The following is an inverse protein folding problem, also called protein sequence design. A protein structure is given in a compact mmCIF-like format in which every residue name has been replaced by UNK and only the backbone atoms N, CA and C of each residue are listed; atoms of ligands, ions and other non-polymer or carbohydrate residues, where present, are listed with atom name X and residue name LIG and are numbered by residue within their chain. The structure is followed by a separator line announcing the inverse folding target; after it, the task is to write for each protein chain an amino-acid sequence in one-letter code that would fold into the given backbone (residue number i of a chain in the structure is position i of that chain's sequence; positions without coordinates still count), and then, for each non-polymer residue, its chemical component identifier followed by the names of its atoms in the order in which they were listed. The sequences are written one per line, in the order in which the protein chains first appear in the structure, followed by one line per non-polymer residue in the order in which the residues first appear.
data_IF_129178814183
#
_entry.id   IF_129178814183
#
_cell.length_a   1.000
_cell.length_b   1.000
_cell.length_c   1.000
_cell.angle_alpha   90.00
_cell.angle_beta   90.00
_cell.angle_gamma   90.00
#
_symmetry.space_group_name_H-M   'P 1'
#
loop_
_entity.id
_entity.type
_entity.pdbx_description
1 polymer ?
#
# COMPACT_ATOMS: atom_id res chain seq x y z
N UNK A 1 -8.97 24.78 -11.62
CA UNK A 1 -7.82 26.02 -11.65
C UNK A 1 -8.50 27.52 -11.92
N UNK A 2 -7.86 28.49 -11.60
CA UNK A 2 -8.30 29.63 -12.15
C UNK A 2 -9.57 30.26 -12.54
N UNK A 3 -9.90 29.52 -11.21
CA UNK A 3 -11.58 29.69 -11.21
C UNK A 3 -12.04 30.74 -9.93
N UNK A 4 -12.99 31.90 -10.17
CA UNK A 4 -13.14 32.97 -8.85
C UNK A 4 -14.41 32.55 -8.56
N UNK A 5 -15.03 31.98 -7.24
CA UNK A 5 -16.33 32.17 -6.73
C UNK A 5 -16.66 33.26 -6.65
N UNK A 6 -17.81 34.06 -7.06
CA UNK A 6 -18.45 35.01 -5.94
C UNK A 6 -20.06 34.10 -5.33
N UNK A 7 -19.98 33.84 -4.05
CA UNK A 7 -20.67 33.71 -3.54
C UNK A 7 -21.83 34.73 -2.73
N UNK A 8 -23.34 34.36 -2.79
CA UNK A 8 -24.20 35.36 -2.39
C UNK A 8 -25.08 34.78 -1.18
N UNK A 9 -25.74 35.01 -0.11
CA UNK A 9 -26.94 34.36 0.61
C UNK A 9 -28.04 33.77 -0.65
N UNK A 10 -27.81 33.81 -2.06
CA UNK A 10 -29.29 33.62 -3.01
C UNK A 10 -28.32 33.13 -4.46
N UNK A 11 -27.03 33.23 -4.55
CA UNK A 11 -26.73 32.66 -5.59
C UNK A 11 -25.15 32.23 -5.83
N UNK A 12 -24.83 31.54 -6.38
CA UNK A 12 -23.39 30.82 -6.72
C UNK A 12 -22.50 31.52 -8.13
N UNK A 13 -21.83 32.40 -8.32
CA UNK A 13 -21.33 32.81 -9.79
C UNK A 13 -20.01 32.00 -9.99
N UNK A 14 -19.45 31.39 -10.83
CA UNK A 14 -18.03 30.78 -11.06
C UNK A 14 -17.83 31.65 -11.75
N UNK A 15 -16.39 32.66 -12.11
CA UNK A 15 -15.51 33.09 -13.35
C UNK A 15 -14.28 32.34 -13.41
N UNK A 16 -14.50 32.06 -14.71
CA UNK A 16 -12.86 31.23 -15.15
C UNK A 16 -12.20 32.26 -15.62
N UNK A 17 -10.85 32.74 -15.16
CA UNK A 17 -9.85 34.08 -15.87
C UNK A 17 -10.04 33.72 -17.51
N UNK A 18 -9.89 33.36 -18.06
CA UNK A 18 -10.05 32.74 -19.56
C UNK A 18 -11.13 32.96 -20.53
N UNK A 19 -12.33 32.37 -19.91
CA UNK A 19 -13.80 32.24 -20.17
C UNK A 19 -14.67 33.00 -19.65
N UNK A 20 -14.60 33.73 -19.02
CA UNK A 20 -15.28 34.51 -18.44
C UNK A 20 -16.48 33.94 -17.33
N UNK A 21 -17.60 33.92 -17.57
CA UNK A 21 -18.85 33.37 -16.47
C UNK A 21 -18.89 31.67 -17.01
N UNK A 22 -18.87 30.47 -16.37
CA UNK A 22 -19.00 29.56 -16.30
C UNK A 22 -19.69 28.44 -15.41
N UNK A 23 -20.84 27.58 -16.00
CA UNK A 23 -21.53 27.14 -15.27
C UNK A 23 -20.88 25.94 -14.65
N UNK A 24 -21.10 26.24 -13.15
CA UNK A 24 -20.42 25.07 -12.34
C UNK A 24 -21.42 23.65 -12.58
N UNK A 25 -20.44 22.76 -12.88
CA UNK A 25 -21.01 21.30 -12.76
C UNK A 25 -20.97 20.92 -11.24
N UNK A 26 -22.39 20.83 -10.93
CA UNK A 26 -23.10 20.98 -8.99
C UNK A 26 -23.02 19.33 -9.30
N UNK A 27 -22.74 18.66 -8.29
CA UNK A 27 -22.92 17.26 -8.20
C UNK A 27 -23.61 17.25 -6.76
N UNK A 28 -24.35 16.04 -6.26
CA UNK A 28 -25.17 15.79 -4.97
C UNK A 28 -24.06 14.89 -4.82
N UNK A 29 -23.01 14.72 -3.83
CA UNK A 29 -22.28 13.56 -3.46
C UNK A 29 -23.28 13.07 -2.22
N UNK A 30 -23.57 11.69 -2.30
CA UNK A 30 -24.44 10.83 -1.84
C UNK A 30 -23.94 11.44 -0.23
N UNK A 31 -25.10 11.56 0.56
CA UNK A 31 -24.49 12.50 2.09
C UNK A 31 -25.07 11.06 2.78
N UNK A 32 -24.56 10.09 2.60
CA UNK A 32 -24.08 9.20 3.89
C UNK A 32 -22.62 10.22 4.22
N UNK A 33 -23.32 10.80 5.59
CA UNK A 33 -22.30 10.99 6.40
C UNK A 33 -20.91 10.52 6.64
N UNK A 34 -19.70 10.80 5.95
CA UNK A 34 -18.78 9.93 6.44
C UNK A 34 -18.62 9.79 7.47
N UNK A 35 -18.98 8.84 8.33
CA UNK A 35 -18.51 8.48 10.29
C UNK A 35 -17.63 8.63 9.61
N UNK A 36 -17.07 9.66 10.27
CA UNK A 36 -15.60 10.14 10.85
C UNK A 36 -15.28 10.34 12.68
N UNK A 37 -16.64 9.42 13.04
CA UNK A 37 -16.18 8.68 14.47
C UNK A 37 -15.11 7.86 14.54
N UNK A 38 -14.89 7.86 15.98
CA UNK A 38 -13.72 6.89 16.91
C UNK A 38 -14.81 5.72 16.98
N UNK A 39 -16.21 5.99 17.01
CA UNK A 39 -16.26 4.38 17.08
C UNK A 39 -15.76 3.56 17.82
N UNK A 40 -15.86 4.14 19.20
CA UNK A 40 -14.88 3.31 20.49
C UNK A 40 -13.67 2.84 20.37
N UNK A 41 -12.75 3.22 19.53
CA UNK A 41 -11.48 3.17 18.94
C UNK A 41 -10.79 4.63 19.81
N UNK A 42 -9.63 4.36 20.48
CA UNK A 42 -8.69 5.16 20.77
C UNK A 42 -8.44 6.32 20.36
N UNK A 43 -8.13 5.64 18.90
CA UNK A 43 -7.34 6.85 17.91
C UNK A 43 -7.71 6.21 16.31
N UNK A 44 -7.26 7.04 15.35
CA UNK A 44 -8.50 7.10 14.18
C UNK A 44 -7.31 5.90 13.68
N UNK A 45 -6.12 6.12 13.54
CA UNK A 45 -5.28 4.79 13.30
C UNK A 45 -5.20 3.44 13.44
N UNK A 46 -5.59 2.74 15.05
CA UNK A 46 -6.05 2.02 15.54
C UNK A 46 -7.37 1.41 14.65
N UNK A 47 -8.53 2.38 14.90
CA UNK A 47 -10.00 1.95 14.11
C UNK A 47 -9.51 1.72 12.87
N UNK A 48 -8.63 2.42 12.11
CA UNK A 48 -8.74 1.80 10.47
C UNK A 48 -7.36 0.82 10.16
N UNK A 49 -6.84 0.45 11.26
CA UNK A 49 -6.48 -0.77 11.29
C UNK A 49 -7.81 -2.11 11.06
N UNK A 50 -8.17 -2.09 11.84
CA UNK A 50 -9.29 -2.75 12.41
C UNK A 50 -10.32 -2.76 11.17
N UNK A 51 -10.51 -1.88 10.47
CA UNK A 51 -11.45 -1.77 9.29
C UNK A 51 -11.07 -2.10 8.05
N UNK A 52 -9.68 -3.07 7.98
CA UNK A 52 -8.85 -3.75 7.01
C UNK A 52 -9.60 -4.85 6.16
N UNK A 53 -10.44 -5.54 7.17
CA UNK A 53 -11.51 -6.78 7.05
C UNK A 53 -12.70 -6.02 6.15
N UNK A 54 -13.20 -5.23 6.34
CA UNK A 54 -14.23 -4.06 5.85
C UNK A 54 -13.73 -3.19 4.63
N UNK A 55 -12.66 -2.46 4.57
CA UNK A 55 -12.45 -1.96 3.65
C UNK A 55 -11.70 -2.49 2.12
N UNK A 56 -11.07 -3.76 2.66
CA UNK A 56 -11.01 -4.75 1.61
C UNK A 56 -11.77 -5.64 0.74
N UNK A 57 -13.13 -5.94 1.80
CA UNK A 57 -14.13 -6.05 0.91
C UNK A 57 -14.60 -5.30 0.12
N UNK A 58 -14.91 -4.37 0.65
CA UNK A 58 -15.43 -3.16 -0.31
C UNK A 58 -14.36 -2.68 -1.70
N UNK A 59 -13.00 -3.06 -1.26
CA UNK A 59 -12.37 -2.85 -2.64
C UNK A 59 -12.80 -3.95 -3.58
N UNK A 60 -12.62 -5.07 -3.08
CA UNK A 60 -13.22 -6.65 -4.07
C UNK A 60 -14.86 -5.93 -4.39
N UNK A 61 -15.23 -5.63 -3.63
CA UNK A 61 -16.53 -5.91 -3.95
C UNK A 61 -17.73 -5.35 -5.95
N UNK A 62 -18.17 -6.71 -6.20
CA UNK A 62 -18.73 -5.90 -7.50
C UNK A 62 -17.44 -6.12 -8.73
N UNK A 63 -15.95 -6.57 -8.74
CA UNK A 63 -14.88 -6.74 -9.41
C UNK A 63 -14.48 -7.79 -9.85
N UNK A 64 -15.44 -8.90 -9.14
CA UNK A 64 -14.39 -10.37 -9.40
C UNK A 64 -15.22 -10.89 -10.41
N UNK A 65 -15.20 -11.18 -11.48
CA UNK A 65 -15.75 -12.23 -12.36
C UNK A 65 -15.69 -13.65 -12.84
N UNK A 66 -16.24 -14.50 -12.03
CA UNK A 66 -16.27 -15.69 -12.04
C UNK A 66 -16.45 -16.64 -13.36
N UNK A 67 -17.23 -15.57 -14.35
CA UNK A 67 -18.38 -16.24 -15.47
C UNK A 67 -16.70 -16.05 -16.80
N UNK A 68 -15.62 -15.34 -16.46
CA UNK A 68 -14.38 -14.90 -16.82
C UNK A 68 -13.17 -15.46 -16.34
N UNK A 69 -13.53 -15.70 -15.09
CA UNK A 69 -12.01 -15.87 -14.41
C UNK A 69 -11.13 -14.67 -14.17
N UNK A 70 -11.96 -13.41 -13.98
CA UNK A 70 -10.69 -12.00 -14.14
C UNK A 70 -11.39 -11.21 -12.90
N UNK A 71 -10.84 -10.11 -13.15
CA UNK A 71 -11.52 -8.86 -12.64
C UNK A 71 -12.01 -7.73 -13.50
N UNK A 72 -12.96 -6.65 -12.73
CA UNK A 72 -13.77 -6.36 -13.63
C UNK A 72 -13.61 -4.75 -12.99
N UNK A 73 -13.11 -3.87 -14.38
CA UNK A 73 -12.53 -2.06 -13.94
C UNK A 73 -13.62 -1.37 -15.19
N UNK A 74 -14.59 -0.67 -14.60
CA UNK A 74 -15.44 0.28 -15.49
C UNK A 74 -14.99 1.60 -15.51
N UNK A 75 -13.49 1.85 -15.04
CA UNK A 75 -12.89 3.30 -14.79
C UNK A 75 -11.59 3.13 -15.31
N UNK A 76 -11.62 2.20 -16.58
CA UNK A 76 -9.77 2.12 -17.39
C UNK A 76 -9.89 3.14 -18.12
N UNK A 77 -10.97 3.42 -18.82
CA UNK A 77 -11.44 4.15 -20.25
C UNK A 77 -10.78 4.03 -21.63
N UNK A 78 -9.98 2.41 -21.28
CA UNK A 78 -9.41 2.19 -22.60
C UNK A 78 -10.00 1.16 -23.19
N UNK A 79 -9.91 0.78 -24.56
CA UNK A 79 -10.43 -0.11 -25.46
C UNK A 79 -9.66 -1.09 -25.11
N UNK A 80 -10.43 -2.84 -24.96
CA UNK A 80 -10.02 -3.69 -24.81
C UNK A 80 -8.48 -4.11 -26.02
N UNK A 81 -8.50 -3.35 -27.19
CA UNK A 81 -7.70 -3.29 -28.17
C UNK A 81 -6.27 -2.75 -27.36
N UNK A 82 -6.79 -1.59 -26.82
CA UNK A 82 -5.21 -0.67 -26.30
C UNK A 82 -4.40 -1.38 -24.79
N UNK A 83 -5.51 -2.08 -23.87
CA UNK A 83 -5.17 -2.81 -23.11
C UNK A 83 -4.49 -4.11 -23.21
N UNK A 84 -4.90 -5.02 -24.46
CA UNK A 84 -3.76 -5.71 -24.98
C UNK A 84 -2.84 -5.64 -25.39
N UNK A 85 -2.40 -4.22 -26.30
CA UNK A 85 -1.65 -3.45 -26.33
C UNK A 85 -0.21 -3.14 -25.29
N UNK A 86 -0.60 -3.50 -24.45
CA UNK A 86 -0.12 -2.85 -23.33
C UNK A 86 1.62 -3.57 -23.06
N UNK A 87 3.03 -2.77 -23.46
CA UNK A 87 3.73 -3.51 -23.05
C UNK A 87 5.07 -3.54 -22.24
N UNK A 88 4.44 -2.09 -21.24
CA UNK A 88 4.93 -2.03 -20.18
C UNK A 88 3.74 -0.95 -19.45
N UNK A 89 4.25 -1.02 -17.87
CA UNK A 89 3.82 -0.34 -17.06
C UNK A 89 4.71 0.52 -15.54
N UNK A 90 4.16 1.68 -15.66
CA UNK A 90 5.05 2.39 -14.54
C UNK A 90 3.69 2.35 -13.98
N UNK A 91 4.51 2.18 -12.20
CA UNK A 91 3.66 2.52 -11.05
C UNK A 91 4.75 3.56 -10.38
N UNK A 92 4.02 4.49 -10.15
CA UNK A 92 4.42 5.79 -9.09
C UNK A 92 3.71 6.49 -8.22
N UNK A 93 4.19 6.55 -7.23
CA UNK A 93 3.58 7.12 -5.77
C UNK A 93 4.82 7.68 -5.05
N UNK A 94 4.27 8.45 -3.91
CA UNK A 94 4.93 8.35 -2.48
C UNK A 94 5.03 7.97 -0.98
N UNK A 95 6.12 8.00 -0.76
CA UNK A 95 5.67 7.04 0.77
C UNK A 95 5.23 5.26 0.60
N UNK A 96 3.52 5.36 1.30
CA UNK A 96 3.54 3.89 1.52
C UNK A 96 2.63 4.01 -0.21
N UNK A 97 2.39 4.52 -0.33
CA UNK A 97 1.78 4.48 -2.23
C UNK A 97 3.03 4.05 -3.14
N UNK A 98 3.83 4.43 -2.40
CA UNK A 98 4.87 4.20 -3.96
C UNK A 98 5.46 2.51 -3.17
N UNK A 99 5.21 2.18 -1.78
CA UNK A 99 5.63 0.90 -1.25
C UNK A 99 5.10 -0.46 -1.89
N UNK A 100 3.44 0.01 -1.61
CA UNK A 100 2.32 -1.14 -2.67
C UNK A 100 2.90 -1.11 -3.83
N UNK A 101 3.08 0.44 -4.73
CA UNK A 101 3.73 0.24 -6.15
C UNK A 101 5.14 -1.12 -6.18
N UNK A 102 5.81 -1.03 -5.09
CA UNK A 102 6.77 -2.05 -5.36
C UNK A 102 6.11 -3.93 -5.16
N UNK A 103 4.65 -3.44 -4.52
CA UNK A 103 4.74 -5.38 -4.21
C UNK A 103 3.77 -5.09 -5.83
N UNK A 104 3.11 -4.29 -6.56
CA UNK A 104 2.24 -4.32 -7.53
C UNK A 104 3.35 -4.75 -8.51
N UNK A 105 4.81 -4.53 -9.00
CA UNK A 105 5.18 -4.85 -9.97
C UNK A 105 5.66 -6.61 -10.08
N UNK A 106 6.13 -7.06 -8.39
CA UNK A 106 5.83 -8.41 -8.51
C UNK A 106 4.94 -9.01 -9.17
N UNK A 107 3.52 -8.51 -8.39
CA UNK A 107 2.28 -8.89 -8.89
C UNK A 107 1.77 -8.86 -10.53
N UNK A 108 2.01 -7.90 -11.14
CA UNK A 108 2.19 -7.69 -12.53
C UNK A 108 2.72 -8.54 -13.52
N UNK A 109 3.90 -8.47 -12.99
CA UNK A 109 5.34 -9.59 -13.71
C UNK A 109 5.24 -10.83 -13.68
N UNK A 110 4.57 -11.56 -12.30
CA UNK A 110 4.30 -12.72 -12.08
C UNK A 110 3.46 -13.37 -13.13
N UNK A 111 2.07 -12.87 -13.25
CA UNK A 111 0.77 -12.75 -13.36
C UNK A 111 0.55 -12.42 -15.13
N UNK A 112 1.07 -11.50 -15.35
CA UNK A 112 0.77 -10.42 -16.89
C UNK A 112 1.58 -10.67 -17.46
N UNK A 113 3.18 -11.14 -16.62
CA UNK A 113 4.29 -10.89 -17.76
C UNK A 113 4.79 -10.13 -18.52
N UNK A 114 4.08 -8.36 -17.69
CA UNK A 114 4.60 -7.25 -18.42
C UNK A 114 5.38 -6.82 -17.32
N UNK A 115 6.62 -6.19 -18.54
CA UNK A 115 8.01 -5.28 -17.45
C UNK A 115 7.08 -4.26 -16.68
N UNK A 116 7.10 -3.80 -15.29
CA UNK A 116 6.94 -2.75 -14.74
C UNK A 116 8.14 -2.01 -14.25
N UNK A 117 7.99 -0.80 -14.18
CA UNK A 117 8.95 -0.15 -13.29
C UNK A 117 8.41 1.07 -12.58
N UNK A 118 9.26 1.16 -11.33
CA UNK A 118 8.14 1.09 -10.40
C UNK A 118 9.06 3.05 -9.38
N UNK A 119 8.45 3.69 -9.53
CA UNK A 119 9.53 5.54 -9.73
C UNK A 119 8.52 6.35 -8.82
N UNK A 120 9.75 7.00 -7.80
CA UNK A 120 8.74 8.22 -6.97
C UNK A 120 8.43 9.25 -8.08
N UNK A 121 7.42 9.41 -7.89
CA UNK A 121 6.92 10.70 -8.47
C UNK A 121 7.41 11.88 -8.52
N UNK A 122 8.20 12.23 -7.25
CA UNK A 122 9.26 13.71 -7.28
C UNK A 122 10.16 13.44 -8.63
N UNK A 123 10.67 12.04 -8.63
CA UNK A 123 12.03 11.75 -9.82
C UNK A 123 11.41 12.00 -11.11
N UNK A 124 10.35 11.25 -11.27
CA UNK A 124 9.45 10.66 -12.79
C UNK A 124 9.37 11.91 -13.40
N UNK A 125 8.73 13.17 -12.62
CA UNK A 125 7.93 14.56 -12.90
C UNK A 125 9.37 15.20 -13.62
N UNK A 126 10.78 14.94 -12.85
CA UNK A 126 11.74 15.58 -12.96
C UNK A 126 12.83 15.29 -13.96
N UNK A 127 12.63 13.99 -14.47
CA UNK A 127 13.19 13.18 -15.47
C UNK A 127 12.75 13.05 -16.56
N UNK A 128 13.58 12.74 -17.89
CA UNK A 128 12.93 12.92 -18.80
C UNK A 128 13.12 10.83 -19.27
N UNK A 129 12.53 10.27 -18.97
CA UNK A 129 13.05 8.87 -19.39
C UNK A 129 12.01 8.34 -20.24
N UNK A 130 13.33 7.06 -21.03
CA UNK A 130 12.85 6.82 -21.91
C UNK A 130 11.34 5.99 -22.20
N UNK A 131 10.55 6.26 -22.36
CA UNK A 131 9.42 6.09 -22.63
C UNK A 131 8.57 5.32 -23.88
N UNK A 132 8.17 3.78 -24.02
CA UNK A 132 7.75 3.70 -25.45
C UNK A 132 5.93 3.99 -25.48
N UNK A 133 5.32 4.48 -26.58
CA UNK A 133 4.13 4.50 -26.93
C UNK A 133 3.30 3.22 -25.95
N UNK A 134 3.54 2.55 -25.99
CA UNK A 134 2.37 0.75 -26.08
C UNK A 134 2.71 1.06 -24.05
N UNK A 135 3.04 2.48 -23.39
CA UNK A 135 3.56 2.40 -22.19
C UNK A 135 2.32 2.76 -21.45
N UNK A 136 1.67 2.17 -20.17
CA UNK A 136 0.60 2.77 -19.43
C UNK A 136 0.95 3.32 -18.25
N UNK A 137 0.82 4.19 -17.40
CA UNK A 137 1.23 5.12 -16.26
C UNK A 137 0.07 5.06 -15.47
N UNK A 138 0.24 4.13 -14.00
CA UNK A 138 -1.11 4.65 -12.81
C UNK A 138 0.38 5.45 -12.00
N UNK A 139 -0.51 6.44 -11.37
CA UNK A 139 0.04 6.88 -10.14
C UNK A 139 -1.59 6.85 -9.18
N UNK A 140 -0.26 6.36 -8.01
CA UNK A 140 -0.98 5.72 -6.90
C UNK A 140 -1.32 6.94 -5.72
N UNK A 141 -2.28 6.97 -5.06
CA UNK A 141 -2.27 7.97 -3.87
C UNK A 141 -3.68 7.73 -3.10
N UNK A 142 -3.90 7.64 -1.96
CA UNK A 142 -4.70 7.70 -0.74
C UNK A 142 -5.25 9.22 -0.94
N UNK A 143 -4.71 10.41 -1.07
CA UNK A 143 -5.58 11.61 -1.34
C UNK A 143 -6.37 12.05 -2.71
N UNK A 144 -4.92 11.46 -3.48
CA UNK A 144 -5.72 12.09 -4.88
C UNK A 144 -4.84 13.58 -4.74
N UNK A 145 -4.50 14.39 -3.63
CA UNK A 145 -3.99 15.32 -4.28
C UNK A 145 -2.19 15.58 -3.60
N UNK A 146 -1.70 14.46 -4.02
CA UNK A 146 -0.07 14.48 -3.72
C UNK A 146 0.48 15.25 -4.41
N UNK A 147 0.97 16.41 -4.37
CA UNK A 147 1.69 16.71 -5.34
C UNK A 147 2.33 16.54 -6.47
N UNK A 148 3.29 15.84 -5.99
CA UNK A 148 4.70 15.23 -7.08
C UNK A 148 3.66 14.13 -7.94
N UNK A 149 3.04 13.63 -7.28
CA UNK A 149 2.67 12.23 -7.92
C UNK A 149 1.42 12.71 -9.27
N UNK A 150 0.97 14.19 -9.05
CA UNK A 150 -0.07 14.64 -9.67
C UNK A 150 0.70 15.51 -10.87
N UNK A 151 2.18 15.80 -10.64
CA UNK A 151 2.91 16.55 -11.47
C UNK A 151 3.52 15.37 -12.13
N UNK A 152 3.71 14.09 -11.74
CA UNK A 152 4.38 13.25 -12.72
C UNK A 152 3.35 12.61 -13.52
N UNK A 153 2.02 12.38 -13.18
CA UNK A 153 1.10 12.00 -14.24
C UNK A 153 1.00 12.66 -15.16
N UNK A 154 0.73 14.05 -14.61
CA UNK A 154 0.54 15.39 -16.12
C UNK A 154 1.50 15.77 -17.00
N UNK A 155 2.80 15.04 -16.42
CA UNK A 155 3.89 15.45 -17.47
C UNK A 155 3.95 13.90 -18.49
N UNK A 156 3.33 12.57 -17.83
CA UNK A 156 3.71 11.73 -18.87
C UNK A 156 2.16 12.10 -19.60
N UNK A 157 1.26 12.53 -19.16
CA UNK A 157 -0.13 12.79 -20.09
C UNK A 157 0.54 13.73 -21.17
N UNK A 158 0.60 14.56 -20.85
CA UNK A 158 1.66 15.62 -21.82
C UNK A 158 3.00 15.19 -23.13
N UNK A 159 3.47 13.90 -22.84
CA UNK A 159 4.54 13.30 -23.39
C UNK A 159 3.50 12.21 -24.40
N UNK A 160 2.07 12.03 -24.45
CA UNK A 160 1.37 11.45 -24.63
C UNK A 160 1.09 9.60 -24.25
N UNK A 161 1.14 9.79 -22.89
CA UNK A 161 1.40 8.29 -22.71
C UNK A 161 -0.42 8.12 -22.21
N UNK A 162 -0.93 6.84 -21.57
CA UNK A 162 -1.66 6.97 -21.00
C UNK A 162 -2.19 6.90 -19.59
N UNK A 163 -2.74 7.78 -18.90
CA UNK A 163 -2.64 7.71 -17.35
C UNK A 163 -3.66 7.25 -16.62
N UNK A 164 -3.16 6.29 -15.82
CA UNK A 164 -4.57 5.81 -14.66
C UNK A 164 -3.94 5.98 -13.66
N UNK A 165 -5.28 6.41 -13.09
CA UNK A 165 -5.25 6.84 -11.26
C UNK A 165 -5.84 6.15 -10.16
N UNK A 166 -4.58 5.32 -9.68
CA UNK A 166 -5.33 4.52 -8.32
C UNK A 166 -5.51 5.31 -7.08
N UNK A 167 -6.68 5.67 -6.44
CA UNK A 167 -6.88 6.28 -5.60
C UNK A 167 -8.15 6.38 -4.36
N UNK A 168 -8.46 6.75 -3.58
CA UNK A 168 -9.28 6.58 -2.62
C UNK A 168 -10.68 7.39 -2.56
N UNK A 169 -10.07 8.78 -2.85
CA UNK A 169 -10.84 10.07 -2.85
C UNK A 169 -11.23 10.11 -3.99
N UNK A 170 -12.29 10.07 -4.15
CA UNK A 170 -13.75 10.62 -5.32
C UNK A 170 -13.54 11.98 -5.59
N UNK A 171 -13.78 12.21 -6.92
CA UNK A 171 -13.28 13.57 -7.68
C UNK A 171 -12.20 14.18 -6.96
N UNK A 172 -11.36 13.89 -6.39
CA UNK A 172 -10.09 14.46 -5.89
C UNK A 172 -9.50 14.90 -7.45
N UNK A 173 -8.37 15.81 -7.50
CA UNK A 173 -7.29 16.13 -8.90
C UNK A 173 -7.18 15.17 -9.44
N UNK A 174 -6.36 14.18 -9.08
CA UNK A 174 -5.49 12.90 -9.44
C UNK A 174 -6.87 12.30 -10.73
N UNK A 175 -8.23 12.03 -10.08
CA UNK A 175 -9.31 11.07 -10.42
C UNK A 175 -10.08 11.91 -11.58
N UNK A 176 -10.33 13.36 -11.54
CA UNK A 176 -10.55 14.52 -12.65
C UNK A 176 -9.65 14.28 -13.85
N UNK A 177 -8.30 14.29 -13.74
CA UNK A 177 -7.17 14.70 -14.47
C UNK A 177 -6.41 13.21 -15.02
N UNK A 178 -6.82 12.36 -14.59
CA UNK A 178 -6.10 10.83 -15.02
C UNK A 178 -6.76 10.44 -16.50
N UNK A 179 -6.72 9.34 -17.65
CA UNK A 179 -7.29 9.21 -18.27
C UNK A 179 -8.74 8.01 -17.83
N UNK A 180 -8.47 7.26 -17.04
CA UNK A 180 -9.10 6.75 -16.41
C UNK A 180 -8.31 6.27 -15.02
N UNK A 181 -8.81 5.19 -13.73
CA UNK A 181 -8.89 4.63 -12.92
C UNK A 181 -10.22 3.45 -11.80
N UNK A 182 -9.38 3.62 -11.15
CA UNK A 182 -9.75 2.96 -9.79
C UNK A 182 -9.89 3.26 -8.78
N UNK A 183 -11.17 3.49 -8.00
CA UNK A 183 -11.37 3.81 -6.79
C UNK A 183 -11.25 2.65 -5.60
N UNK A 184 -10.55 3.14 -4.46
CA UNK A 184 -9.95 2.17 -3.49
C UNK A 184 -11.53 1.46 -2.94
N UNK A 185 -12.37 2.49 -2.59
CA UNK A 185 -13.65 2.05 -1.83
C UNK A 185 -13.05 1.67 -0.26
N UNK A 186 -12.00 2.38 0.21
CA UNK A 186 -11.45 1.76 1.47
C UNK A 186 -12.52 2.78 2.70
N UNK A 187 -13.01 3.58 2.36
CA UNK A 187 -13.81 4.99 2.82
C UNK A 187 -12.96 5.87 3.68
N UNK A 188 -13.41 7.10 4.50
CA UNK A 188 -12.06 7.69 4.26
C UNK A 188 -10.88 7.67 5.54
N UNK A 189 -10.02 8.12 5.35
CA UNK A 189 -8.85 7.68 5.95
C UNK A 189 -7.95 9.19 6.74
N UNK A 190 -8.44 9.16 8.09
CA UNK A 190 -7.88 10.61 8.95
C UNK A 190 -6.55 10.45 9.63
N UNK A 191 -6.08 9.26 9.97
CA UNK A 191 -4.96 9.39 10.74
C UNK A 191 -4.04 9.52 9.59
N UNK A 192 -2.86 9.96 9.89
CA UNK A 192 -1.42 10.47 8.85
C UNK A 192 -0.99 9.03 8.20
N UNK A 193 -0.54 8.23 9.03
CA UNK A 193 -0.07 6.77 8.59
C UNK A 193 -1.13 6.02 7.65
N UNK A 194 -0.64 6.04 6.86
CA UNK A 194 -1.61 5.21 5.78
C UNK A 194 -2.09 3.54 6.30
N UNK A 195 -2.78 3.22 6.40
CA UNK A 195 -3.39 1.67 6.90
C UNK A 195 -4.34 1.19 5.97
N UNK A 196 -5.47 0.94 6.00
CA UNK A 196 -6.52 0.79 4.85
C UNK A 196 -6.22 0.85 3.72
N UNK A 197 -5.85 1.83 3.36
CA UNK A 197 -5.62 3.09 2.00
C UNK A 197 -4.41 1.81 1.53
N UNK A 198 -2.86 1.49 2.25
CA UNK A 198 -2.21 0.37 1.73
C UNK A 198 -2.53 -0.89 1.27
N UNK A 199 -3.24 -1.72 2.34
CA UNK A 199 -4.11 -2.82 1.72
C UNK A 199 -5.41 -3.03 0.71
N UNK A 200 -5.70 -1.82 0.79
CA UNK A 200 -6.66 -1.53 0.11
C UNK A 200 -6.38 -1.39 -1.65
N UNK A 201 -4.85 -0.77 -1.65
CA UNK A 201 -4.12 -0.26 -2.70
C UNK A 201 -3.33 -1.91 -3.21
N UNK A 202 -2.95 -2.86 -2.49
CA UNK A 202 -2.93 -4.18 -2.45
C UNK A 202 -3.53 -4.95 -2.77
N UNK A 203 -4.47 -4.79 -2.35
CA UNK A 203 -6.21 -5.86 -3.22
C UNK A 203 -6.35 -5.19 -4.37
N UNK A 204 -6.28 -4.14 -4.82
CA UNK A 204 -6.51 -3.58 -6.24
C UNK A 204 -5.51 -3.63 -7.19
N UNK A 205 -3.80 -4.01 -7.06
CA UNK A 205 -3.11 -4.16 -7.66
C UNK A 205 -3.45 -5.74 -8.17
N UNK A 206 -3.65 -6.43 -7.48
CA UNK A 206 -3.29 -7.83 -7.26
C UNK A 206 -5.02 -8.19 -8.28
N UNK A 207 -6.36 -7.57 -8.33
CA UNK A 207 -7.32 -7.60 -9.59
C UNK A 207 -6.74 -7.38 -10.63
N UNK A 208 -5.90 -5.95 -10.68
CA UNK A 208 -5.20 -5.30 -11.77
C UNK A 208 -3.94 -6.32 -12.58
N UNK A 209 -3.42 -6.98 -11.82
CA UNK A 209 -2.20 -8.35 -12.19
C UNK A 209 -2.99 -9.57 -12.79
N UNK A 210 -4.14 -9.80 -11.72
CA UNK A 210 -5.33 -10.81 -12.69
C UNK A 210 -6.23 -10.41 -13.43
N UNK A 211 -6.02 -8.97 -14.15
CA UNK A 211 -7.06 -8.82 -15.02
C UNK A 211 -6.04 -8.53 -16.37
N UNK A 212 -4.94 -8.13 -15.97
CA UNK A 212 -4.07 -8.20 -17.48
C UNK A 212 -3.46 -9.76 -16.95
N UNK A 213 -3.36 -10.71 -16.75
CA UNK A 213 -2.88 -12.03 -16.57
C UNK A 213 -3.95 -12.63 -17.68
N UNK A 214 -5.44 -12.36 -17.00
CA UNK A 214 -6.35 -13.24 -17.67
C UNK A 214 -6.22 -12.45 -19.62
N UNK A 215 -6.27 -11.24 -20.09
CA UNK A 215 -5.84 -10.96 -21.13
C UNK A 215 -5.19 -11.54 -22.14
N UNK A 216 -3.90 -12.19 -21.27
CA UNK A 216 -2.71 -12.77 -21.68
C UNK A 216 -2.60 -14.35 -21.21
N UNK A 217 -1.85 -14.36 -20.95
CA UNK A 217 -1.24 -15.95 -20.11
C UNK A 217 -1.81 -16.92 -18.98
N UNK A 218 -2.45 -16.18 -18.45
CA UNK A 218 -3.03 -16.82 -17.11
C UNK A 218 -4.19 -17.80 -17.52
N UNK A 219 -4.19 -18.95 -17.09
CA UNK A 219 -5.27 -19.91 -18.05
C UNK A 219 -6.88 -19.56 -16.77
N UNK A 220 -8.15 -19.79 -17.72
CA UNK A 220 -9.22 -19.84 -16.59
C UNK A 220 -8.89 -20.25 -15.40
N UNK A 221 -8.69 -21.54 -15.06
CA UNK A 221 -8.26 -22.15 -13.81
C UNK A 221 -7.40 -21.13 -13.05
N UNK A 222 -6.30 -21.12 -12.87
CA UNK A 222 -5.70 -20.22 -12.08
C UNK A 222 -6.50 -18.86 -12.16
N UNK A 223 -6.83 -18.27 -12.78
CA UNK A 223 -7.50 -17.24 -12.22
C UNK A 223 -9.04 -17.34 -11.24
N UNK A 224 -9.70 -18.37 -11.49
CA UNK A 224 -10.68 -19.03 -10.34
C UNK A 224 -9.64 -19.02 -9.31
N UNK A 225 -9.28 -19.73 -9.37
CA UNK A 225 -8.25 -19.83 -7.84
C UNK A 225 -7.72 -18.50 -7.04
N UNK A 226 -6.89 -17.46 -8.17
CA UNK A 226 -7.05 -16.19 -7.64
C UNK A 226 -8.16 -15.46 -6.99
N UNK A 227 -9.06 -15.58 -7.44
CA UNK A 227 -10.65 -15.26 -7.43
C UNK A 227 -11.24 -15.80 -5.63
N UNK A 228 -10.95 -16.82 -5.99
CA UNK A 228 -11.19 -17.92 -4.23
C UNK A 228 -10.23 -17.01 -3.23
N UNK A 229 -8.92 -17.22 -3.88
CA UNK A 229 -8.42 -16.49 -2.63
C UNK A 229 -8.16 -15.06 -1.72
N UNK A 230 -8.58 -14.06 -3.38
CA UNK A 230 -8.96 -12.85 -2.68
C UNK A 230 -10.09 -12.70 -2.13
N UNK A 231 -11.69 -13.40 -2.53
CA UNK A 231 -12.23 -13.52 -1.85
C UNK A 231 -12.35 -13.95 -0.07
N UNK A 232 -11.68 -14.82 0.00
CA UNK A 232 -11.25 -15.09 1.42
C UNK A 232 -10.42 -13.91 2.17
N UNK A 233 -9.22 -12.87 1.68
CA UNK A 233 -8.74 -12.36 2.53
C UNK A 233 -9.35 -11.23 3.46
N UNK A 234 -10.76 -11.19 3.27
CA UNK A 234 -11.25 -10.23 4.47
C UNK A 234 -11.30 -11.23 5.62
N UNK A 235 -11.79 -12.37 5.79
CA UNK A 235 -11.91 -13.31 6.80
C UNK A 235 -10.23 -13.34 7.35
N UNK A 236 -9.44 -13.46 6.55
CA UNK A 236 -7.88 -13.99 7.04
C UNK A 236 -7.59 -12.29 7.63
N UNK A 237 -7.99 -11.42 7.47
CA UNK A 237 -7.49 -10.30 7.96
C UNK A 237 -8.24 -9.66 8.77
N UNK A 238 -9.60 -10.22 9.16
CA UNK A 238 -9.94 -10.39 10.72
C UNK A 238 -9.43 -11.41 11.54
N UNK A 239 -9.63 -12.43 11.54
CA UNK A 239 -8.35 -13.48 12.45
C UNK A 239 -6.94 -12.96 12.42
N UNK A 240 -6.38 -12.30 11.62
CA UNK A 240 -5.02 -11.72 11.56
C UNK A 240 -5.13 -10.71 12.96
N UNK A 241 -6.01 -9.96 12.75
CA UNK A 241 -6.23 -8.80 14.17
C UNK A 241 -6.02 -9.58 15.53
N UNK A 242 -6.15 -10.86 15.49
CA UNK A 242 -6.36 -11.51 17.05
C UNK A 242 -4.52 -11.35 17.46
N UNK A 243 -3.46 -10.88 16.56
CA UNK A 243 -2.22 -10.91 16.96
C UNK A 243 -2.01 -10.02 17.47
N UNK A 244 -3.15 -8.65 17.67
CA UNK A 244 -2.63 -7.51 18.39
C UNK A 244 -2.01 -8.02 20.04
N UNK A 245 -2.76 -8.81 21.16
CA UNK A 245 -2.53 -9.60 22.21
C UNK A 245 -0.78 -9.73 22.17
N UNK A 246 -0.55 -10.51 21.56
CA UNK A 246 1.06 -11.11 20.97
C UNK A 246 1.95 -9.48 20.79
N UNK A 247 1.63 -8.90 19.52
CA UNK A 247 2.28 -7.66 19.52
C UNK A 247 2.31 -6.87 20.46
N UNK A 248 1.13 -6.31 21.43
CA UNK A 248 1.50 -5.56 22.73
C UNK A 248 2.37 -6.19 23.81
N UNK A 249 2.62 -7.60 23.86
CA UNK A 249 3.75 -7.55 24.55
C UNK A 249 5.20 -7.37 24.46
N UNK A 250 4.89 -7.65 22.99
CA UNK A 250 6.39 -7.33 22.20
C UNK A 250 7.16 -5.72 22.41
N UNK A 251 5.88 -5.07 21.74
CA UNK A 251 5.72 -3.68 21.87
C UNK A 251 6.57 -2.91 23.54
N UNK A 252 6.20 -3.89 24.15
CA UNK A 252 6.27 -3.40 25.43
C UNK A 252 7.90 -3.74 25.85
N UNK A 253 8.29 -4.90 25.16
CA UNK A 253 9.84 -5.21 25.11
C UNK A 253 10.83 -4.29 24.37
N UNK A 254 10.66 -3.24 23.63
CA UNK A 254 11.23 -3.30 22.33
C UNK A 254 10.72 -1.40 22.53
N UNK A 255 9.84 -1.23 22.92
CA UNK A 255 9.59 0.53 23.09
C UNK A 255 11.15 1.40 23.21
N UNK A 256 12.14 0.99 24.02
CA UNK A 256 12.83 1.90 24.32
C UNK A 256 14.24 1.61 23.44
N UNK A 257 14.35 0.77 22.46
CA UNK A 257 15.20 1.04 21.39
C UNK A 257 14.86 2.19 20.74
N UNK A 258 16.57 2.34 19.92
CA UNK A 258 16.40 3.62 18.90
C UNK A 258 16.45 3.44 17.76
N UNK A 259 16.97 2.09 17.63
CA UNK A 259 17.08 1.23 16.41
C UNK A 259 16.65 0.11 15.76
N UNK A 260 15.59 -0.09 14.87
CA UNK A 260 15.06 -1.40 14.44
C UNK A 260 15.23 -1.91 13.03
N UNK A 261 15.65 -2.95 12.23
CA UNK A 261 15.70 -3.03 11.03
C UNK A 261 14.60 -4.26 10.28
N UNK A 262 13.97 -3.98 9.23
CA UNK A 262 12.78 -4.79 8.98
C UNK A 262 13.23 -5.68 8.02
N UNK A 263 13.07 -6.53 7.43
CA UNK A 263 13.78 -7.45 6.65
C UNK A 263 12.61 -8.18 6.00
N UNK A 264 12.92 -8.58 4.73
CA UNK A 264 11.94 -9.40 4.02
C UNK A 264 12.51 -9.36 2.90
N UNK A 265 12.02 -10.31 2.00
CA UNK A 265 12.34 -11.01 0.58
C UNK A 265 11.23 -11.22 -0.07
N UNK A 266 11.05 -11.08 -1.84
CA UNK A 266 10.00 -11.02 -2.79
C UNK A 266 8.89 -10.22 -2.25
N UNK A 267 7.93 -10.63 -2.41
CA UNK A 267 6.84 -9.49 -2.14
C UNK A 267 6.65 -8.95 -0.95
N UNK A 268 7.71 -9.54 0.00
CA UNK A 268 7.89 -9.39 1.72
C UNK A 268 8.86 -8.54 2.02
N UNK A 269 9.58 -8.02 0.84
CA UNK A 269 10.55 -7.05 1.12
C UNK A 269 9.97 -5.91 1.13
N UNK A 270 9.06 -5.22 -0.06
CA UNK A 270 8.40 -3.93 -0.06
C UNK A 270 7.47 -3.95 1.76
N UNK A 271 7.05 -5.22 2.25
CA UNK A 271 6.22 -5.20 3.67
C UNK A 271 6.92 -4.41 4.31
N UNK A 272 8.06 -5.08 4.14
CA UNK A 272 9.53 -4.52 5.44
C UNK A 272 9.30 -2.99 4.91
N UNK A 273 10.05 -3.03 4.51
CA UNK A 273 9.93 -1.04 4.12
C UNK A 273 8.75 -0.17 4.72
N UNK A 274 7.62 -0.75 4.46
CA UNK A 274 6.39 -0.41 5.07
C UNK A 274 6.34 -0.84 6.51
N UNK A 275 6.41 -1.71 7.12
CA UNK A 275 6.72 -1.86 8.75
C UNK A 275 7.60 -0.70 8.86
N UNK A 276 8.85 -0.63 8.26
CA UNK A 276 9.98 -0.17 9.02
C UNK A 276 9.43 1.60 9.05
N UNK A 277 8.60 2.38 7.89
CA UNK A 277 8.02 3.88 7.56
C UNK A 277 7.35 3.55 8.57
N UNK A 278 6.73 2.99 8.83
CA UNK A 278 5.18 3.09 9.66
C UNK A 278 6.15 3.15 11.39
N UNK A 279 6.60 2.62 11.69
CA UNK A 279 7.17 2.90 12.78
C UNK A 279 7.79 3.92 13.07
N UNK A 280 8.91 4.78 11.67
CA UNK A 280 9.42 5.68 11.87
C UNK A 280 8.55 6.86 11.92
N UNK A 281 7.58 6.59 10.90
CA UNK A 281 6.57 8.08 11.32
C UNK A 281 5.78 8.24 12.74
N UNK A 282 5.40 7.36 13.32
CA UNK A 282 4.82 7.84 14.50
C UNK A 282 5.31 7.62 15.43
N UNK A 283 6.26 6.45 16.04
CA UNK A 283 7.18 6.42 16.88
C UNK A 283 8.55 7.04 17.18
N UNK A 284 8.82 7.95 15.98
CA UNK A 284 10.27 8.13 15.79
C UNK A 284 11.53 7.60 16.02
N UNK A 285 11.43 6.00 16.17
CA UNK A 285 12.52 5.01 15.98
C UNK A 285 12.95 5.27 14.85
N UNK A 286 14.27 5.45 14.57
CA UNK A 286 14.93 4.85 13.34
C UNK A 286 15.13 3.66 12.81
N UNK A 287 13.81 3.42 11.48
CA UNK A 287 13.67 2.20 11.45
C UNK A 287 13.96 2.28 9.97
N UNK A 288 14.42 1.14 9.56
CA UNK A 288 14.98 0.98 7.78
C UNK A 288 14.83 -0.55 7.32
N UNK A 289 14.09 -0.61 6.40
CA UNK A 289 13.60 -1.65 5.99
C UNK A 289 14.81 -2.77 4.36
N UNK A 290 15.24 -3.59 4.73
CA UNK A 290 16.37 -4.22 3.84
C UNK A 290 15.70 -5.73 2.95
N UNK A 291 16.18 -5.81 1.78
CA UNK A 291 16.26 -6.91 0.95
C UNK A 291 17.03 -8.09 2.12
N UNK A 292 16.03 -8.97 3.02
CA UNK A 292 16.90 -10.20 3.91
C UNK A 292 18.47 -10.61 3.50
N UNK A 293 18.70 -10.78 2.05
CA UNK A 293 19.57 -11.12 1.26
C UNK A 293 21.01 -9.79 1.32
N UNK A 294 20.56 -8.53 1.31
CA UNK A 294 21.35 -7.78 1.24
C UNK A 294 21.90 -7.45 2.58
N UNK A 295 21.84 -8.30 3.60
CA UNK A 295 22.19 -7.56 5.00
C UNK A 295 23.96 -7.55 4.80
N UNK A 296 24.29 -8.79 4.23
CA UNK A 296 25.90 -8.99 4.18
C UNK A 296 26.44 -7.75 3.69
N UNK A 297 26.07 -7.05 2.88
CA UNK A 297 26.28 -6.18 1.93
C UNK A 297 27.06 -4.72 2.82
N UNK A 298 26.62 -4.76 4.31
CA UNK A 298 27.15 -3.28 5.08
C UNK A 298 25.55 -3.56 5.91
N UNK A 299 24.56 -3.46 6.12
CA UNK A 299 23.30 -2.91 7.24
C UNK A 299 23.35 -3.81 8.40
N UNK A 300 24.17 -5.16 8.31
CA UNK A 300 24.85 -6.21 9.60
C UNK A 300 25.60 -5.37 10.00
N UNK A 301 26.21 -4.39 9.85
CA UNK A 301 27.29 -3.44 10.55
C UNK A 301 26.50 -2.44 11.84
N UNK A 302 25.04 -2.82 11.71
CA UNK A 302 24.32 -2.38 12.87
C UNK A 302 23.71 -3.21 13.62
N UNK A 303 24.20 -4.40 13.61
CA UNK A 303 23.38 -5.18 14.16
C UNK A 303 24.04 -5.68 15.66
N UNK A 304 23.30 -5.33 17.03
CA UNK A 304 23.82 -5.52 18.08
C UNK A 304 22.79 -5.88 19.39
N UNK A 305 22.97 -6.07 20.57
CA UNK A 305 22.09 -6.17 21.46
C UNK A 305 20.34 -5.09 21.49
N UNK A 306 21.22 -4.05 21.01
CA UNK A 306 19.72 -3.20 21.31
C UNK A 306 19.36 -2.78 20.25
N UNK A 307 19.47 -3.94 18.72
CA UNK A 307 18.93 -3.06 17.43
C UNK A 307 18.19 -4.30 17.03
N UNK A 308 16.20 -4.10 17.37
CA UNK A 308 16.09 -5.14 16.90
C UNK A 308 14.93 -5.48 15.82
N UNK A 309 15.42 -6.69 15.25
CA UNK A 309 15.27 -7.25 13.58
C UNK A 309 13.91 -8.06 13.33
N UNK A 310 13.09 -7.15 12.86
CA UNK A 310 11.79 -7.87 12.31
C UNK A 310 11.71 -8.74 11.29
N UNK A 311 11.58 -9.57 11.00
CA UNK A 311 11.48 -10.54 9.99
C UNK A 311 10.46 -11.10 9.88
N UNK A 312 9.62 -10.82 8.07
CA UNK A 312 8.62 -11.57 7.83
C UNK A 312 9.03 -12.62 6.90
N UNK A 313 9.34 -14.11 7.80
CA UNK A 313 9.77 -15.28 7.46
C UNK A 313 8.06 -16.24 7.00
N UNK A 314 7.65 -16.54 5.94
CA UNK A 314 6.28 -17.06 5.61
C UNK A 314 7.35 -18.59 5.05
N UNK A 315 6.46 -19.55 5.33
CA UNK A 315 6.46 -20.44 4.37
C UNK A 315 6.57 -20.66 2.79
N UNK A 316 7.65 -21.30 1.92
CA UNK A 316 7.43 -20.75 1.04
C UNK A 316 8.93 -21.22 0.07
N UNK A 317 9.23 -20.34 -1.11
CA UNK A 317 10.55 -20.78 -1.98
C UNK A 317 11.60 -20.45 -1.63
N UNK A 318 11.56 -19.10 -0.59
CA UNK A 318 12.04 -18.16 0.47
C UNK A 318 12.88 -18.62 1.48
N UNK A 319 11.90 -19.16 2.39
CA UNK A 319 12.01 -19.82 3.61
C UNK A 319 13.58 -19.89 4.44
N UNK A 320 14.15 -21.41 3.59
CA UNK A 320 15.48 -21.52 3.88
C UNK A 320 16.34 -20.20 3.78
N UNK A 321 16.39 -19.68 3.15
CA UNK A 321 17.07 -18.46 3.06
C UNK A 321 16.95 -17.17 3.84
N UNK A 322 15.48 -16.80 4.34
CA UNK A 322 15.25 -15.95 5.08
C UNK A 322 15.54 -16.75 6.56
N UNK A 323 15.43 -17.67 6.53
CA UNK A 323 16.13 -18.65 7.94
C UNK A 323 17.37 -18.22 8.27
N UNK A 324 18.58 -18.65 7.07
CA UNK A 324 19.48 -18.12 6.76
C UNK A 324 20.47 -16.82 7.54
N UNK A 325 19.71 -15.92 6.77
CA UNK A 325 19.72 -14.13 7.25
C UNK A 325 19.08 -14.05 8.57
N UNK A 326 17.95 -14.80 9.05
CA UNK A 326 17.54 -14.46 10.29
C UNK A 326 18.96 -15.13 11.53
N UNK A 327 19.35 -16.66 11.19
CA UNK A 327 20.51 -16.51 12.19
C UNK A 327 21.65 -15.90 12.02
N UNK A 328 22.34 -15.26 10.94
CA UNK A 328 22.90 -14.33 10.63
C UNK A 328 22.95 -13.19 11.77
N UNK A 329 21.89 -12.84 11.93
CA UNK A 329 21.24 -11.51 13.08
C UNK A 329 21.45 -12.37 14.23
N UNK A 330 20.80 -13.46 14.77
CA UNK A 330 21.36 -14.11 15.85
C UNK A 330 22.50 -14.50 16.13
N UNK A 331 23.53 -14.58 15.24
CA UNK A 331 24.89 -15.09 15.66
C UNK A 331 25.66 -13.62 16.21
N UNK A 332 25.24 -12.75 16.04
CA UNK A 332 25.71 -11.22 16.17
C UNK A 332 25.05 -10.33 17.83
N UNK A 333 24.31 -11.23 17.99
CA UNK A 333 23.72 -10.88 19.63
C UNK A 333 21.98 -9.78 19.19
N UNK A 334 21.84 -9.77 17.36
CA UNK A 334 20.82 -9.03 17.24
C UNK A 334 19.37 -9.73 17.91
N UNK A 335 18.04 -8.40 18.66
CA UNK A 335 17.05 -9.31 18.80
C UNK A 335 16.41 -9.86 17.67
N UNK A 336 15.30 -10.77 17.27
CA UNK A 336 14.64 -11.39 16.68
C UNK A 336 13.53 -10.98 16.91
N UNK A 337 12.40 -10.52 15.86
CA UNK A 337 10.72 -10.60 16.11
C UNK A 337 10.58 -11.03 14.49
N UNK A 338 10.38 -12.21 14.57
CA UNK A 338 9.86 -12.95 13.42
C UNK A 338 8.03 -13.11 13.24
N UNK A 339 7.51 -12.78 12.56
CA UNK A 339 6.44 -12.87 11.88
C UNK A 339 6.42 -14.61 10.74
N UNK A 340 4.99 -15.07 11.23
CA UNK A 340 5.39 -16.34 10.47
C UNK A 340 4.21 -16.50 10.22
N UNK A 341 3.77 -17.53 9.02
CA UNK A 341 2.38 -17.61 8.65
C UNK A 341 1.57 -18.96 9.30
N UNK A 342 2.54 -19.91 10.42
CA UNK A 342 2.48 -21.08 10.81
C UNK A 342 3.30 -21.27 12.47
N UNK A 343 2.71 -22.14 13.33
CA UNK A 343 3.67 -22.41 14.44
C UNK A 343 5.27 -23.48 13.56
N UNK A 344 6.19 -22.80 13.82
CA UNK A 344 7.38 -23.01 12.88
C UNK A 344 8.55 -23.23 14.19
N UNK A 345 8.96 -24.32 13.64
CA UNK A 345 9.46 -24.86 15.49
C UNK A 345 10.97 -24.89 14.78
N UNK A 346 11.50 -24.32 13.77
CA UNK A 346 13.01 -23.70 14.12
C UNK A 346 13.17 -22.22 14.27
N UNK A 347 11.94 -21.42 13.67
CA UNK A 347 12.39 -19.66 13.95
C UNK A 347 11.59 -19.62 15.21
N UNK A 348 10.84 -20.53 15.97
CA UNK A 348 10.58 -20.66 17.56
C UNK A 348 12.15 -20.49 18.34
N UNK A 349 12.95 -21.70 17.91
CA UNK A 349 13.80 -21.47 18.26
C UNK A 349 15.30 -20.82 18.58
N UNK A 350 14.81 -19.93 17.27
CA UNK A 350 15.98 -18.49 16.84
C UNK A 350 15.56 -17.36 17.09
N UNK A 351 14.10 -17.14 17.38
CA UNK A 351 13.63 -15.83 17.88
C UNK A 351 12.95 -15.51 18.96
N UNK A 352 13.51 -14.01 19.27
CA UNK A 352 12.98 -14.08 20.28
C UNK A 352 11.34 -13.77 20.72
N UNK A 353 10.96 -13.38 20.05
CA UNK A 353 9.37 -13.03 19.50
C UNK A 353 8.78 -13.68 18.61
N UNK A 354 7.87 -14.01 18.41
CA UNK A 354 7.19 -14.79 17.21
C UNK A 354 5.37 -14.01 17.03
N UNK A 355 5.21 -13.39 15.84
CA UNK A 355 3.74 -13.38 15.57
C UNK A 355 3.62 -14.34 15.00
N UNK A 356 2.47 -14.86 15.16
CA UNK A 356 1.96 -16.10 14.33
C UNK A 356 0.46 -15.19 13.57
N UNK A 357 0.65 -15.26 12.04
CA UNK A 357 -0.35 -14.92 10.81
C UNK A 357 -0.96 -15.93 10.25
N UNK A 358 -2.14 -15.94 9.99
CA UNK A 358 -3.04 -17.12 8.55
C UNK A 358 -2.04 -17.44 7.72
N UNK A 359 -2.00 -18.51 7.29
CA UNK A 359 -1.32 -19.17 6.30
C UNK A 359 -2.31 -18.52 4.60
N UNK A 360 -1.63 -17.93 4.12
CA UNK A 360 -2.14 -17.05 2.69
C UNK A 360 -1.21 -17.68 1.11
N UNK A 361 -1.62 -17.46 0.15
CA UNK A 361 -0.44 -17.84 -1.04
C UNK A 361 0.49 -16.34 -0.92
N UNK A 362 1.64 -16.96 -1.35
CA UNK A 362 2.91 -15.64 -1.28
C UNK A 362 2.35 -14.26 -1.33
N UNK A 363 1.76 -14.09 -2.86
CA UNK A 363 1.76 -12.60 -3.17
C UNK A 363 0.44 -12.02 -2.63
N UNK A 364 -0.30 -12.79 -1.89
CA UNK A 364 -1.38 -12.11 -0.93
C UNK A 364 -0.84 -11.88 0.63
N UNK A 365 0.58 -12.26 1.28
CA UNK A 365 1.28 -12.27 2.22
C UNK A 365 1.71 -10.74 3.05
N UNK A 366 1.65 -9.94 1.83
CA UNK A 366 1.96 -8.12 1.64
C UNK A 366 0.81 -7.63 2.28
N UNK A 367 -0.57 -8.00 2.37
CA UNK A 367 -2.29 -7.65 3.09
C UNK A 367 -1.88 -8.20 4.35
N UNK A 368 -1.70 -9.85 4.44
CA UNK A 368 -1.86 -9.86 5.51
C UNK A 368 -1.06 -9.85 6.70
N UNK A 369 0.47 -9.34 6.43
CA UNK A 369 1.99 -9.06 6.97
C UNK A 369 1.32 -7.24 7.60
N UNK A 370 0.79 -6.98 6.96
CA UNK A 370 0.72 -5.21 6.85
C UNK A 370 0.04 -4.98 8.93
N UNK A 371 -0.66 -5.71 9.02
CA UNK A 371 -1.78 -5.69 10.26
C UNK A 371 -0.46 -5.92 11.17
N UNK A 372 0.27 -6.97 11.62
CA UNK A 372 1.08 -7.01 12.73
C UNK A 372 1.74 -5.55 12.73
N UNK A 373 2.52 -5.52 11.66
CA UNK A 373 3.50 -4.43 11.58
C UNK A 373 2.82 -2.98 11.50
N UNK A 374 1.86 -2.50 11.23
CA UNK A 374 1.27 -1.03 12.10
C UNK A 374 0.88 -1.31 13.40
N UNK A 375 0.15 -2.63 14.16
CA UNK A 375 0.28 -2.79 15.04
C UNK A 375 1.04 -2.73 16.31
N UNK A 376 2.48 -3.16 16.00
CA UNK A 376 3.73 -3.20 15.99
C UNK A 376 4.01 -1.20 16.57
N UNK A 377 4.10 -0.68 15.48
CA UNK A 377 4.41 0.42 15.38
C UNK A 377 2.93 1.19 16.04
N UNK A 378 2.27 1.18 16.18
CA UNK A 378 1.61 1.59 16.82
C UNK A 378 1.38 1.33 18.31
N UNK A 379 1.61 0.66 18.91
CA UNK A 379 1.57 0.02 20.11
C UNK A 379 3.24 0.84 20.90
N UNK A 380 4.03 0.49 19.79
CA UNK A 380 5.27 1.12 20.35
C UNK A 380 5.37 2.67 20.82
N UNK A 381 4.66 3.03 19.86
CA UNK A 381 4.22 4.77 19.52
C UNK A 381 3.31 5.52 20.68
N UNK A 382 2.49 3.86 21.45
CA UNK A 382 1.51 4.95 22.21
C UNK A 382 2.46 4.40 23.67
N UNK A 383 3.14 3.87 23.90
CA UNK A 383 4.43 3.01 24.56
C UNK A 383 5.67 4.44 24.94
N UNK A 384 5.71 5.61 23.61
CA UNK A 384 6.63 6.10 23.35
C UNK A 384 5.93 7.40 23.74
N UNK A 385 4.71 7.67 24.14
CA UNK A 385 3.89 8.57 24.10
C UNK A 385 3.99 9.80 23.36
N UNK A 386 3.47 9.26 22.22
CA UNK A 386 4.17 9.83 20.83
C UNK A 386 2.26 10.23 20.33
N UNK A 387 1.66 11.23 19.49
CA UNK A 387 0.47 11.20 19.36
C UNK A 387 0.71 10.44 17.97
N UNK A 388 -0.19 9.40 17.58
CA UNK A 388 -0.26 8.11 16.41
C UNK A 388 -0.86 8.96 15.48
N UNK A 389 -2.07 9.93 15.59
CA UNK A 389 -3.22 10.07 14.65
C UNK A 389 -2.14 11.56 13.87
N UNK A 390 -1.42 12.41 14.47
CA UNK A 390 -0.99 13.34 14.32
C UNK A 390 0.77 14.04 14.37
N UNK A 391 1.22 12.80 13.72
CA UNK A 391 3.20 12.94 14.10
C UNK A 391 3.41 13.75 13.54
N UNK A 392 4.56 14.47 14.68
CA UNK A 392 5.09 15.97 14.24
C UNK A 392 5.71 15.80 13.09
N UNK A 393 5.60 17.25 12.20
CA UNK A 393 6.51 17.38 11.09
C UNK A 393 5.50 16.72 10.13
N UNK A 394 4.56 15.94 10.18
CA UNK A 394 3.72 15.21 9.08
C UNK A 394 2.35 15.87 9.03
N UNK A 395 2.09 15.80 7.20
CA UNK A 395 0.58 16.34 6.84
C UNK A 395 -0.07 15.26 6.70
N UNK A 396 -1.05 14.54 6.67
CA UNK A 396 -2.06 13.63 5.61
C UNK A 396 -1.70 13.42 4.58
N UNK A 397 -1.95 14.58 3.54
CA UNK A 397 -1.35 14.96 2.64
C UNK A 397 -0.41 15.70 2.18
N UNK A 398 0.61 15.88 1.17
CA UNK A 398 1.82 16.34 0.52
C UNK A 398 0.86 17.38 -0.36
N UNK A 399 0.43 18.43 -0.06
CA UNK A 399 -0.38 19.32 -1.33
C UNK A 399 0.40 20.05 -2.40
N UNK A 400 1.80 20.87 -1.00
CA UNK A 400 2.70 21.53 -1.81
C UNK A 400 4.14 20.88 -1.68
N UNK A 401 5.01 21.33 -2.82
CA UNK A 401 6.62 21.38 -2.88
C UNK A 401 6.89 21.71 -1.63
#
# INVERSE_FOLDING_TARGET
DHQLAVLRPDSIQVLHRDQGRIQPNVQTLSSDSVDVSLEGYAHYMLKEIYEQPQSVHNALRGRLDRDNATAKFGGLNLTPQQLRGVQRIILTGCGTSWHSALVGEYLVEELARIPVEVEYASELRYRNPPVDHDTIVFGITQSGETADTLAALREMKRKGHHTMAICNVIGSSIAQEADGGIYLHAGPEIGVASTKAFTSQLSVLAMLALYFGRLRHLSFEAGLRIIDQLEQLPSMLEETLACHAAVKKIATRYADATNFLYLGRNYNFPSALEGALKLKEISYIHAEGYPAAEMKHGPIALVDADTPSVFIVPQGTVYDKVLSNLQEVKARGGPVIAIVDHVDPQVTKLADAVITIPKVEDFLQPIIAAIPLQLLAYEIALLRGCDVDKPRNLAKSVTVE
#
